data_IF_394747407436
#
_entry.id   IF_394747407436
#
_cell.length_a   1.000
_cell.length_b   1.000
_cell.length_c   1.000
_cell.angle_alpha   90.00
_cell.angle_beta   90.00
_cell.angle_gamma   90.00
#
_symmetry.space_group_name_H-M   'P 1'
#
loop_
_entity.id
_entity.type
_entity.pdbx_description
1 polymer ?
#
# COMPACT_ATOMS: atom_id res chain seq x y z
N UNK A 1 6.05 -35.80 -19.37
CA UNK A 1 6.35 -34.94 -19.08
C UNK A 1 5.18 -33.89 -18.65
N UNK A 2 5.11 -33.99 -17.05
CA UNK A 2 4.56 -33.24 -16.84
C UNK A 2 4.95 -31.12 -17.70
N UNK A 3 4.47 -30.75 -18.26
CA UNK A 3 4.89 -29.11 -18.53
C UNK A 3 4.96 -28.02 -17.08
N UNK A 4 5.97 -27.51 -17.09
CA UNK A 4 6.19 -27.05 -15.93
C UNK A 4 5.18 -25.61 -16.14
N UNK A 5 4.33 -25.55 -15.08
CA UNK A 5 3.42 -23.96 -15.18
C UNK A 5 4.44 -22.73 -14.59
N UNK A 6 4.32 -21.83 -16.09
CA UNK A 6 5.20 -20.79 -15.63
C UNK A 6 4.76 -19.89 -14.37
N UNK A 7 3.85 -19.89 -13.71
CA UNK A 7 3.10 -18.95 -13.38
C UNK A 7 2.88 -19.70 -11.60
N UNK A 8 3.37 -19.69 -10.54
CA UNK A 8 2.68 -20.32 -9.28
C UNK A 8 2.46 -19.30 -8.25
N UNK A 9 1.57 -19.67 -7.43
CA UNK A 9 0.61 -18.91 -5.94
C UNK A 9 1.29 -18.70 -5.66
N UNK A 10 2.70 -19.45 -5.17
CA UNK A 10 3.34 -19.20 -4.41
C UNK A 10 4.92 -17.96 -4.22
N UNK A 11 4.84 -17.43 -3.39
CA UNK A 11 5.89 -16.16 -3.18
C UNK A 11 7.50 -17.34 -3.30
N UNK A 12 7.92 -16.39 -4.43
CA UNK A 12 9.50 -17.06 -4.15
C UNK A 12 10.18 -15.95 -3.45
N UNK A 13 11.43 -16.21 -2.88
CA UNK A 13 12.28 -15.67 -2.12
C UNK A 13 12.70 -14.23 -2.97
N UNK A 14 12.94 -14.08 -4.42
CA UNK A 14 13.10 -12.96 -4.91
C UNK A 14 12.00 -11.89 -4.95
N UNK A 15 10.68 -12.54 -4.68
CA UNK A 15 9.42 -11.82 -4.85
C UNK A 15 9.28 -10.42 -3.82
N UNK A 16 9.73 -11.31 -2.69
CA UNK A 16 9.94 -10.53 -1.41
C UNK A 16 10.92 -8.94 -1.99
N UNK A 17 12.12 -9.17 -2.58
CA UNK A 17 12.74 -7.86 -2.62
C UNK A 17 12.21 -7.04 -3.89
N UNK A 18 11.73 -7.59 -4.89
CA UNK A 18 10.86 -7.11 -5.39
C UNK A 18 9.58 -5.97 -5.08
N UNK A 19 9.02 -6.42 -3.92
CA UNK A 19 8.34 -6.53 -3.76
C UNK A 19 8.04 -5.12 -2.70
N UNK A 20 9.21 -5.13 -2.13
CA UNK A 20 9.97 -4.33 -1.19
C UNK A 20 10.13 -3.27 -1.68
N UNK A 21 11.01 -3.12 -2.93
CA UNK A 21 11.26 -2.12 -4.02
C UNK A 21 9.94 -1.14 -4.59
N UNK A 22 9.01 -2.17 -4.89
CA UNK A 22 7.49 -1.38 -5.58
C UNK A 22 6.91 -0.91 -4.60
N UNK A 23 6.33 -1.56 -2.91
CA UNK A 23 5.89 -1.01 -1.92
C UNK A 23 6.27 0.72 -1.20
N UNK A 24 5.92 1.70 -1.95
CA UNK A 24 6.05 2.88 -1.56
C UNK A 24 5.98 3.05 0.32
N UNK A 25 6.89 3.62 0.95
CA UNK A 25 7.41 3.56 2.48
C UNK A 25 6.48 4.93 2.34
N UNK A 26 6.36 5.67 2.29
CA UNK A 26 5.21 7.06 2.50
C UNK A 26 4.66 7.25 1.58
N UNK A 27 3.19 7.96 2.11
CA UNK A 27 2.22 8.49 1.11
C UNK A 27 2.63 8.85 0.14
N UNK A 28 3.43 10.19 0.38
CA UNK A 28 4.06 11.11 -0.50
C UNK A 28 4.52 10.06 -1.90
N UNK A 29 4.88 8.82 -1.39
CA UNK A 29 5.70 8.32 -2.36
C UNK A 29 4.91 7.72 -3.68
N UNK A 30 3.42 7.55 -2.82
CA UNK A 30 2.60 6.62 -3.69
C UNK A 30 2.21 7.24 -5.33
N UNK A 31 2.23 6.55 -6.33
CA UNK A 31 2.08 7.09 -7.44
C UNK A 31 0.15 7.58 -7.78
N UNK A 32 -0.25 8.52 -8.24
CA UNK A 32 -1.68 8.80 -8.67
C UNK A 32 -2.34 8.92 -7.53
N UNK A 33 -3.82 8.74 -7.46
CA UNK A 33 -4.81 8.96 -6.40
C UNK A 33 -4.62 9.84 -5.60
N UNK A 34 -4.37 11.03 -6.46
CA UNK A 34 -3.76 12.44 -5.58
C UNK A 34 -4.95 13.02 -4.21
N UNK A 35 -6.33 12.90 -5.33
CA UNK A 35 -7.51 12.91 -4.22
C UNK A 35 -7.40 12.31 -3.03
N UNK A 36 -7.37 11.21 -3.04
CA UNK A 36 -6.86 10.13 -1.34
C UNK A 36 -6.40 10.29 -1.01
N UNK A 37 -5.17 10.72 -1.39
CA UNK A 37 -3.76 10.70 -0.57
C UNK A 37 -3.79 11.93 0.14
N UNK A 38 -4.68 12.96 -0.60
CA UNK A 38 -4.64 14.30 0.43
C UNK A 38 -5.68 14.50 1.39
N UNK A 39 -6.66 13.39 1.38
CA UNK A 39 -8.09 12.93 2.18
C UNK A 39 -6.96 12.09 3.11
N UNK A 40 -6.08 11.14 2.79
CA UNK A 40 -5.19 10.34 3.94
C UNK A 40 -4.55 11.25 4.68
N UNK A 41 -3.89 11.96 4.07
CA UNK A 41 -2.78 12.77 5.29
C UNK A 41 -3.98 14.40 5.46
N UNK A 42 -4.38 14.65 5.61
CA UNK A 42 -5.37 15.52 6.25
C UNK A 42 -6.43 14.67 7.52
N UNK A 43 -6.62 13.51 7.45
CA UNK A 43 -7.09 12.75 8.19
C UNK A 43 -6.07 12.24 9.51
N UNK A 44 -4.92 11.93 8.72
CA UNK A 44 -4.13 11.14 9.46
C UNK A 44 -3.14 12.37 10.63
N UNK A 45 -3.39 13.81 9.82
CA UNK A 45 -2.82 14.57 10.74
C UNK A 45 -3.68 15.46 11.94
N UNK A 46 -4.95 15.14 11.67
CA UNK A 46 -5.91 15.41 12.43
C UNK A 46 -6.03 14.34 13.60
N UNK A 47 -5.86 13.21 13.49
CA UNK A 47 -6.08 12.02 14.29
C UNK A 47 -4.35 12.16 15.38
N UNK A 48 -3.43 12.49 14.38
CA UNK A 48 -2.28 12.68 15.16
C UNK A 48 -2.36 14.23 16.11
N UNK A 49 -2.73 15.22 16.05
CA UNK A 49 -3.06 16.31 16.86
C UNK A 49 -4.08 16.07 17.96
N UNK A 50 -4.82 15.14 18.00
CA UNK A 50 -5.84 14.75 19.23
C UNK A 50 -5.20 13.70 19.95
N UNK A 51 -4.30 13.50 19.27
CA UNK A 51 -3.22 11.80 19.85
C UNK A 51 -4.14 10.88 20.02
N UNK A 52 -4.80 10.32 19.16
CA UNK A 52 -6.23 9.23 19.02
C UNK A 52 -5.87 8.58 17.91
N UNK A 53 -6.34 7.13 17.83
CA UNK A 53 -6.38 6.49 16.83
C UNK A 53 -7.00 6.75 15.32
N UNK A 54 -7.01 6.79 13.98
CA UNK A 54 -7.38 7.39 12.94
C UNK A 54 -8.41 6.77 13.06
N UNK A 55 -9.79 6.94 12.53
CA UNK A 55 -10.97 6.69 12.58
C UNK A 55 -11.25 5.67 11.29
N UNK A 56 -12.24 4.46 11.38
CA UNK A 56 -12.20 4.04 10.06
C UNK A 56 -12.46 5.09 8.57
N UNK A 57 -11.70 4.63 7.86
CA UNK A 57 -11.59 5.02 6.35
C UNK A 57 -12.69 3.35 5.79
N UNK A 58 -13.52 4.03 5.12
CA UNK A 58 -13.65 3.26 3.75
C UNK A 58 -13.29 4.42 1.83
N UNK A 59 -12.25 3.28 1.66
CA UNK A 59 -11.88 3.57 -0.06
C UNK A 59 -12.96 2.84 -0.74
N UNK A 60 -13.40 4.03 -1.70
CA UNK A 60 -14.35 3.13 -2.64
C UNK A 60 -13.93 3.67 -4.29
N UNK A 61 -14.03 3.30 -5.11
CA UNK A 61 -13.61 4.02 -6.17
C UNK A 61 -13.08 2.54 -7.46
#
# INVERSE_FOLDING_TARGET
MEEERIVSGWKRPDDWELEASLRPATLDEYIGQEKVKRHMDLFMTAARQRAEALDHVLLHG
#
